data_IF_278667882101
#
_entry.id   IF_278667882101
#
_cell.length_a   1.000
_cell.length_b   1.000
_cell.length_c   1.000
_cell.angle_alpha   90.00
_cell.angle_beta   90.00
_cell.angle_gamma   90.00
#
_symmetry.space_group_name_H-M   'P 1'
#
loop_
_entity.id
_entity.type
_entity.pdbx_description
1 polymer ?
#
# COMPACT_ATOMS: atom_id res chain seq x y z
N UNK A 1 -8.84 7.48 5.01
CA UNK A 1 -8.64 5.97 5.82
C UNK A 1 -10.03 5.72 4.99
N UNK A 2 -9.83 4.78 3.71
CA UNK A 2 -11.34 3.88 2.99
C UNK A 2 -11.43 2.72 4.41
N UNK A 3 -12.22 1.91 3.87
CA UNK A 3 -12.79 1.10 4.23
C UNK A 3 -11.94 -0.31 4.45
N UNK A 4 -11.77 -0.19 3.03
CA UNK A 4 -10.45 -1.27 3.39
C UNK A 4 -9.14 -0.75 4.21
N UNK A 5 -8.40 0.10 3.94
CA UNK A 5 -7.53 0.61 5.04
C UNK A 5 -7.88 0.18 6.31
N UNK A 6 -8.72 0.60 6.99
CA UNK A 6 -9.31 0.48 8.09
C UNK A 6 -9.92 -0.57 8.51
N UNK A 7 -10.58 -1.37 7.65
CA UNK A 7 -10.28 -3.30 7.84
C UNK A 7 -9.08 -3.89 8.38
N UNK A 8 -8.03 -3.49 7.23
CA UNK A 8 -6.80 -3.64 7.77
C UNK A 8 -6.06 -3.40 8.79
N UNK A 9 -5.83 -1.70 8.90
CA UNK A 9 -5.71 -1.48 10.36
C UNK A 9 -5.93 -2.63 11.25
N UNK A 10 -7.24 -1.93 11.91
CA UNK A 10 -7.86 -3.09 12.72
C UNK A 10 -7.07 -4.88 12.82
N UNK A 11 -6.93 -5.08 11.71
CA UNK A 11 -6.69 -6.36 11.29
C UNK A 11 -4.44 -6.91 12.16
N UNK A 12 -3.82 -5.56 11.53
CA UNK A 12 -2.78 -5.53 11.77
C UNK A 12 -2.82 -5.12 13.71
N UNK A 13 -3.39 -4.36 14.11
CA UNK A 13 -4.11 -4.11 15.57
C UNK A 13 -3.69 -5.26 15.95
N UNK A 14 -4.92 -6.05 15.55
CA UNK A 14 -5.35 -6.89 16.41
C UNK A 14 -4.03 -8.49 16.09
N UNK A 15 -3.45 -8.54 15.03
CA UNK A 15 -2.25 -9.30 15.26
C UNK A 15 -1.08 -9.50 15.29
N UNK A 16 -0.44 -8.20 15.25
CA UNK A 16 0.72 -7.72 15.49
C UNK A 16 1.12 -7.60 17.10
N UNK A 17 2.10 -8.27 17.33
CA UNK A 17 2.85 -8.11 18.55
C UNK A 17 3.42 -6.85 18.87
N UNK A 18 3.87 -6.10 19.88
CA UNK A 18 4.33 -4.58 20.28
C UNK A 18 5.54 -4.51 19.66
N UNK A 19 6.48 -5.65 19.26
CA UNK A 19 7.82 -5.57 18.54
C UNK A 19 7.37 -4.97 17.07
N UNK A 20 6.40 -4.48 16.95
CA UNK A 20 5.80 -3.90 15.65
C UNK A 20 5.67 -3.09 15.24
N UNK A 21 6.20 -1.63 14.65
CA UNK A 21 5.74 0.29 14.40
C UNK A 21 5.06 -0.08 13.76
N UNK A 22 4.11 0.59 13.37
CA UNK A 22 2.61 0.64 12.54
C UNK A 22 2.92 2.09 11.98
N UNK A 23 3.06 2.53 10.85
CA UNK A 23 3.16 4.16 10.17
C UNK A 23 1.96 3.80 9.37
N UNK A 24 0.40 4.72 8.96
CA UNK A 24 -0.34 5.24 8.30
C UNK A 24 -0.27 6.48 7.65
N UNK A 25 0.02 6.36 6.51
CA UNK A 25 -0.31 7.68 5.91
C UNK A 25 0.60 8.54 5.94
N UNK A 26 1.90 8.03 6.63
CA UNK A 26 3.55 9.09 7.21
C UNK A 26 4.14 9.28 6.03
N UNK A 27 4.66 10.63 5.51
CA UNK A 27 5.22 11.01 4.52
C UNK A 27 6.30 10.97 4.67
N UNK A 28 7.15 9.54 3.43
CA UNK A 28 8.53 8.79 3.56
C UNK A 28 9.38 9.74 2.44
N UNK A 29 10.60 9.45 2.61
CA UNK A 29 11.96 10.00 1.87
C UNK A 29 11.79 11.42 1.10
N UNK A 30 12.87 12.19 0.62
CA UNK A 30 12.48 12.79 0.15
C UNK A 30 11.57 13.62 -1.10
N UNK A 31 10.80 12.79 -1.01
CA UNK A 31 9.97 12.81 -2.56
C UNK A 31 8.91 13.07 -1.67
N UNK A 32 8.60 13.38 -0.47
CA UNK A 32 7.17 13.10 0.41
C UNK A 32 5.81 12.18 -0.17
N UNK A 33 6.27 11.08 -0.42
CA UNK A 33 5.82 9.60 -0.46
C UNK A 33 4.80 9.45 0.30
N UNK A 34 3.52 8.80 0.17
CA UNK A 34 2.27 8.51 1.09
C UNK A 34 2.66 6.91 1.18
N UNK A 35 3.13 6.47 1.35
CA UNK A 35 2.47 4.96 1.51
C UNK A 35 1.21 4.70 2.48
N UNK A 36 0.33 3.55 2.04
CA UNK A 36 -1.00 3.42 2.95
C UNK A 36 -0.68 3.07 4.38
N UNK A 37 0.86 1.86 4.50
CA UNK A 37 1.26 1.38 5.41
C UNK A 37 2.42 1.31 5.76
N UNK A 38 3.12 1.31 6.43
CA UNK A 38 4.42 0.77 6.86
C UNK A 38 4.62 0.12 7.61
N UNK A 39 4.73 -0.90 7.93
CA UNK A 39 4.73 -2.30 8.76
C UNK A 39 6.61 -2.37 9.38
N UNK A 40 6.91 -1.94 10.94
CA UNK A 40 8.50 -2.25 10.89
C UNK A 40 8.62 -3.28 12.22
N UNK A 41 9.55 -3.63 11.97
CA UNK A 41 10.14 -4.77 13.02
C UNK A 41 11.49 -5.34 13.09
N UNK A 42 12.48 -4.28 14.44
CA UNK A 42 13.75 -4.27 14.37
C UNK A 42 14.25 -5.85 13.85
N UNK A 43 14.04 -6.72 13.85
CA UNK A 43 14.67 -7.96 13.26
C UNK A 43 13.87 -8.30 11.88
N UNK A 44 13.17 -8.00 11.16
CA UNK A 44 12.41 -8.53 10.28
C UNK A 44 12.31 -7.66 9.26
N UNK A 45 13.00 -6.43 9.55
CA UNK A 45 12.64 -5.09 8.34
C UNK A 45 11.45 -4.74 8.42
N UNK A 46 11.55 -4.05 6.74
CA UNK A 46 9.99 -3.29 6.93
C UNK A 46 8.75 -4.02 6.19
N UNK A 47 7.94 -3.31 6.18
CA UNK A 47 6.90 -3.96 4.66
C UNK A 47 6.04 -2.97 4.38
N UNK A 48 6.28 -2.68 3.41
CA UNK A 48 5.19 -1.19 2.20
C UNK A 48 3.75 -2.14 2.15
N UNK A 49 2.80 -1.50 2.55
CA UNK A 49 1.16 -2.24 2.28
C UNK A 49 0.69 -0.83 1.34
N UNK A 50 0.32 -1.64 -0.24
CA UNK A 50 -0.79 -0.55 -0.69
C UNK A 50 -2.10 -1.41 -0.38
N UNK A 51 -3.41 -0.48 -0.08
CA UNK A 51 -4.47 -1.09 -0.09
C UNK A 51 -5.31 -0.44 -1.28
N UNK A 52 -5.87 -1.42 -1.61
CA UNK A 52 -6.73 -0.92 -3.20
C UNK A 52 -8.26 -1.59 -2.90
N UNK A 53 -9.45 -1.06 -2.54
CA UNK A 53 -10.43 -1.51 -2.36
C UNK A 53 -10.97 -1.60 -3.97
N UNK A 54 -10.52 -2.03 -4.48
CA UNK A 54 -11.00 -2.88 -5.81
C UNK A 54 -11.82 -4.33 -5.76
N UNK A 55 -12.95 -4.73 -6.63
CA UNK A 55 -13.78 -5.73 -6.89
C UNK A 55 -12.85 -6.54 -7.87
N UNK A 56 -12.43 -7.66 -8.08
CA UNK A 56 -12.01 -8.58 -8.82
C UNK A 56 -12.85 -8.42 -10.32
N UNK A 57 -14.20 -8.31 -10.38
CA UNK A 57 -14.84 -7.76 -11.09
C UNK A 57 -14.56 -6.51 -11.74
N UNK A 58 -13.79 -5.71 -11.07
CA UNK A 58 -13.54 -4.92 -11.83
C UNK A 58 -12.86 -3.98 -12.35
N UNK A 59 -11.27 -5.48 -12.19
CA UNK A 59 -10.81 -5.14 -13.17
C UNK A 59 -10.86 -5.55 -14.06
N UNK A 60 -10.18 -4.92 -15.33
CA UNK A 60 -10.72 -5.51 -16.77
C UNK A 60 -9.34 -6.25 -17.66
N UNK A 61 -8.20 -5.42 -17.49
CA UNK A 61 -6.41 -5.81 -17.76
C UNK A 61 -5.60 -5.68 -16.28
N UNK A 62 -4.85 -5.85 -16.43
CA UNK A 62 -3.31 -6.08 -15.32
C UNK A 62 -1.80 -6.30 -15.89
N UNK A 63 -1.38 -5.43 -16.40
CA UNK A 63 0.11 -5.73 -16.74
C UNK A 63 0.92 -5.34 -15.54
N UNK A 64 2.21 -5.28 -16.10
CA UNK A 64 3.30 -4.88 -15.16
C UNK A 64 3.61 -3.86 -14.86
N UNK A 65 3.55 -2.91 -15.15
CA UNK A 65 3.47 -1.39 -15.67
C UNK A 65 2.05 -0.02 -15.42
N UNK A 66 0.71 -1.08 -15.61
CA UNK A 66 -0.46 -0.06 -15.65
C UNK A 66 -1.51 -1.62 -15.24
N UNK A 67 -2.25 -1.19 -14.43
CA UNK A 67 -4.21 -1.93 -14.45
C UNK A 67 -4.71 -1.20 -15.55
N UNK A 68 -6.19 -1.51 -15.58
CA UNK A 68 -7.23 -0.82 -16.42
C UNK A 68 -8.49 -1.57 -15.24
N UNK A 69 -9.11 -0.68 -14.33
CA UNK A 69 -10.24 -1.01 -13.60
C UNK A 69 -11.18 -0.09 -13.96
N UNK A 70 -12.69 -0.74 -14.23
CA UNK A 70 -14.10 -0.43 -14.23
C UNK A 70 -15.03 -0.05 -12.47
N UNK A 71 -14.08 0.95 -11.47
CA UNK A 71 -14.83 0.80 -10.59
C UNK A 71 -16.45 1.12 -10.46
N UNK A 72 -16.72 2.58 -11.62
CA UNK A 72 -17.94 3.39 -11.16
C UNK A 72 -18.30 3.10 -13.20
N UNK A 73 -18.56 1.49 -13.95
CA UNK A 73 -18.90 1.46 -15.13
C UNK A 73 -18.09 1.96 -16.00
N UNK A 74 -16.89 3.07 -16.02
CA UNK A 74 -16.06 3.60 -16.80
C UNK A 74 -14.52 2.79 -16.28
N UNK A 75 -13.95 2.74 -17.77
CA UNK A 75 -12.32 2.36 -17.75
C UNK A 75 -11.89 3.61 -17.06
N UNK A 76 -10.67 3.29 -16.18
CA UNK A 76 -9.86 3.95 -15.60
C UNK A 76 -8.81 3.32 -15.66
N UNK A 77 -7.38 3.77 -16.15
CA UNK A 77 -6.15 3.52 -16.15
C UNK A 77 -5.48 3.80 -14.98
N UNK A 78 -4.43 2.82 -14.32
CA UNK A 78 -4.12 3.19 -12.96
C UNK A 78 -2.61 2.85 -13.54
N UNK A 79 -1.60 3.00 -11.85
CA UNK A 79 -0.21 2.49 -12.04
C UNK A 79 -0.20 1.24 -11.63
N UNK A 80 0.65 -0.10 -11.59
CA UNK A 80 0.50 -1.18 -11.03
C UNK A 80 0.77 -0.63 -9.56
N UNK A 81 -0.28 -0.78 -8.25
CA UNK A 81 -0.23 -0.95 -7.18
C UNK A 81 1.34 -1.68 -6.60
N UNK A 82 1.53 -2.98 -7.24
CA UNK A 82 2.74 -3.96 -6.80
C UNK A 82 4.20 -2.47 -7.08
N UNK A 83 4.30 -2.30 -8.10
CA UNK A 83 4.75 -1.24 -8.55
C UNK A 83 5.61 0.30 -7.48
N UNK A 84 3.92 0.71 -7.68
CA UNK A 84 4.39 1.86 -7.04
C UNK A 84 4.26 1.40 -5.40
N UNK A 85 4.06 0.33 -5.09
CA UNK A 85 4.90 -0.27 -3.36
C UNK A 85 6.12 -0.47 -3.18
N UNK A 86 6.50 -0.97 -4.80
CA UNK A 86 8.15 -1.25 -4.50
C UNK A 86 9.21 0.19 -4.70
N UNK A 87 8.82 1.49 -5.48
CA UNK A 87 8.90 2.63 -5.09
C UNK A 87 8.80 3.05 -3.86
N UNK A 88 7.91 2.85 -3.37
CA UNK A 88 7.98 3.35 -2.12
C UNK A 88 8.98 2.98 -1.11
N UNK A 89 8.68 1.43 -1.13
CA UNK A 89 9.97 0.46 -0.40
C UNK A 89 11.61 1.35 -0.84
N UNK A 90 12.05 1.61 -1.78
CA UNK A 90 13.10 2.55 -1.87
C UNK A 90 13.22 3.76 -2.11
N UNK A 91 12.01 4.51 -1.85
CA UNK A 91 12.14 5.71 -0.84
C UNK A 91 12.52 5.79 0.69
N UNK A 92 11.27 4.72 0.90
CA UNK A 92 11.91 4.32 2.70
C UNK A 92 13.09 3.87 2.85
N UNK A 93 13.95 2.91 2.41
CA UNK A 93 14.99 2.33 2.81
C UNK A 93 16.32 3.55 2.31
N UNK A 94 16.40 4.41 1.42
CA UNK A 94 17.12 5.51 1.37
C UNK A 94 17.04 6.83 2.15
N UNK A 95 15.19 6.91 2.94
CA UNK A 95 15.31 7.51 4.16
C UNK A 95 15.71 7.18 5.31
N UNK A 96 15.85 6.15 5.63
CA UNK A 96 16.15 5.61 7.01
C UNK A 96 18.07 5.41 7.45
#
# INVERSE_FOLDING_TARGET
>A
MTPGERRLAERLESKLDDDYLLWYDVPVGPTNSHPDFVVIHPRRGLLILEVKDWKLSTIQSADKQTWTIIPDGTPKMVENPLEQARQYAHQVVDAL
#
